data_IF_846028649787
#
_entry.id   IF_846028649787
#
_cell.length_a   1.000
_cell.length_b   1.000
_cell.length_c   1.000
_cell.angle_alpha   90.00
_cell.angle_beta   90.00
_cell.angle_gamma   90.00
#
_symmetry.space_group_name_H-M   'P 1'
#
loop_
_entity.id
_entity.type
_entity.pdbx_description
1 polymer ?
#
# COMPACT_ATOMS: atom_id res chain seq x y z
N UNK A 1 6.36 -1.09 1.79
CA UNK A 1 6.62 -2.48 0.21
C UNK A 1 7.77 -3.25 0.52
N UNK A 2 9.13 -2.66 0.95
CA UNK A 2 10.15 -3.14 1.50
C UNK A 2 9.70 -4.20 2.71
N UNK A 3 9.46 -3.47 3.67
CA UNK A 3 8.68 -3.80 5.19
C UNK A 3 7.89 -4.82 5.10
N UNK A 4 6.85 -4.71 3.95
CA UNK A 4 6.07 -5.45 3.94
C UNK A 4 6.56 -6.72 3.32
N UNK A 5 7.16 -7.55 2.29
CA UNK A 5 7.72 -8.60 1.97
C UNK A 5 8.54 -9.41 3.15
N UNK A 6 9.12 -8.48 4.18
CA UNK A 6 9.99 -9.14 5.25
C UNK A 6 8.62 -9.42 6.59
N UNK A 7 7.74 -8.58 6.58
CA UNK A 7 6.47 -9.09 7.19
C UNK A 7 5.47 -10.55 6.61
N UNK A 8 5.94 -10.37 5.47
CA UNK A 8 5.30 -11.46 4.81
C UNK A 8 6.11 -12.62 4.65
N UNK A 9 7.47 -12.98 4.73
CA UNK A 9 8.22 -14.24 5.13
C UNK A 9 8.34 -14.28 6.04
N UNK A 10 8.37 -13.53 7.22
CA UNK A 10 8.25 -14.35 8.59
C UNK A 10 6.86 -14.89 9.03
N UNK A 11 5.79 -13.91 8.31
CA UNK A 11 4.59 -14.97 8.06
C UNK A 11 4.36 -16.06 7.69
N UNK A 12 5.15 -16.27 6.54
CA UNK A 12 5.10 -17.51 6.06
C UNK A 12 6.11 -18.76 6.48
N UNK A 13 7.10 -18.32 7.18
CA UNK A 13 8.20 -18.75 7.98
C UNK A 13 7.13 -19.49 9.35
N UNK A 14 6.42 -18.68 9.87
CA UNK A 14 5.43 -18.96 11.38
C UNK A 14 4.57 -19.98 10.78
N UNK A 15 3.73 -19.45 9.49
CA UNK A 15 2.46 -20.36 9.10
C UNK A 15 2.93 -21.22 7.62
N UNK A 16 3.26 -22.32 7.70
CA UNK A 16 3.81 -22.69 6.23
C UNK A 16 2.66 -22.97 5.15
N UNK A 17 1.50 -23.21 6.21
CA UNK A 17 0.21 -23.20 5.23
C UNK A 17 0.03 -21.72 4.35
N UNK A 18 0.51 -20.65 4.48
CA UNK A 18 0.42 -19.49 4.17
C UNK A 18 1.44 -19.09 2.64
N UNK A 19 2.38 -19.81 3.00
CA UNK A 19 3.90 -19.89 1.54
C UNK A 19 2.89 -19.88 0.44
N UNK A 20 2.13 -20.32 0.04
CA UNK A 20 1.77 -20.42 -1.51
C UNK A 20 0.94 -19.15 -1.67
N UNK A 21 0.41 -18.58 -0.82
CA UNK A 21 0.19 -17.07 -1.05
C UNK A 21 0.72 -15.89 -1.05
N UNK A 22 1.68 -16.25 -0.55
CA UNK A 22 2.62 -15.11 0.16
C UNK A 22 4.06 -15.09 -0.71
N UNK A 23 4.54 -16.08 -0.99
CA UNK A 23 5.60 -16.13 -1.45
C UNK A 23 5.85 -15.00 -2.95
N UNK A 24 7.04 -14.72 -3.55
CA UNK A 24 6.97 -13.44 -4.87
C UNK A 24 6.66 -14.28 -5.80
N UNK A 25 7.06 -15.75 -5.61
CA UNK A 25 5.93 -16.83 -6.60
C UNK A 25 4.73 -16.94 -7.28
N UNK A 26 3.88 -16.54 -5.97
CA UNK A 26 2.54 -17.11 -5.20
C UNK A 26 1.58 -16.60 -6.78
N UNK A 27 0.99 -17.54 -7.11
CA UNK A 27 -0.30 -17.56 -8.34
C UNK A 27 -0.74 -16.19 -8.45
N UNK A 28 -1.04 -15.26 -7.09
CA UNK A 28 -1.59 -14.10 -7.21
C UNK A 28 -0.61 -13.27 -7.85
N UNK A 29 0.56 -13.54 -7.87
CA UNK A 29 1.51 -12.37 -8.47
C UNK A 29 1.26 -12.42 -10.01
N UNK A 30 1.22 -11.19 -10.21
CA UNK A 30 0.68 -11.41 -11.85
C UNK A 30 2.01 -10.93 -12.50
N UNK A 31 2.64 -9.79 -12.10
CA UNK A 31 3.93 -9.47 -12.66
C UNK A 31 4.96 -9.57 -11.84
N UNK A 32 5.77 -10.81 -11.67
CA UNK A 32 6.85 -10.74 -10.54
C UNK A 32 7.79 -9.61 -10.65
N UNK A 33 8.39 -9.55 -12.02
CA UNK A 33 9.54 -8.50 -12.37
C UNK A 33 9.18 -7.41 -11.88
N UNK A 34 7.74 -6.56 -12.68
CA UNK A 34 7.62 -5.72 -11.77
C UNK A 34 6.79 -5.43 -10.76
N UNK A 35 6.68 -6.23 -10.06
CA UNK A 35 6.41 -6.08 -8.37
C UNK A 35 8.08 -6.48 -7.85
N UNK A 36 9.11 -7.00 -7.80
CA UNK A 36 10.52 -7.39 -7.61
C UNK A 36 10.89 -5.37 -7.42
N UNK A 37 10.59 -5.15 -9.06
CA UNK A 37 11.05 -3.47 -9.08
C UNK A 37 10.82 -2.53 -8.65
N UNK A 38 9.62 -2.90 -7.84
CA UNK A 38 8.69 -1.55 -7.19
C UNK A 38 9.27 -1.71 -6.04
N UNK A 39 9.74 -3.39 -5.04
CA UNK A 39 10.22 -3.43 -3.87
C UNK A 39 11.67 -2.81 -4.11
N UNK A 40 12.26 -3.05 -5.12
CA UNK A 40 13.48 -2.47 -5.44
C UNK A 40 14.33 -1.13 -5.29
N UNK A 41 12.72 -0.46 -6.24
CA UNK A 41 12.71 1.06 -5.81
C UNK A 41 12.30 1.56 -4.55
N UNK A 42 11.52 1.20 -3.66
CA UNK A 42 10.95 1.27 -2.30
C UNK A 42 12.67 1.32 -1.47
N UNK A 43 13.38 0.30 -1.45
CA UNK A 43 14.51 0.19 -1.12
C UNK A 43 15.91 0.76 -1.47
N UNK A 44 15.78 1.99 -2.42
CA UNK A 44 17.03 2.13 -2.68
C UNK A 44 18.04 1.33 -3.38
N UNK A 45 17.51 0.49 -4.11
CA UNK A 45 18.77 -1.03 -4.39
C UNK A 45 18.49 -0.71 -6.18
N UNK A 46 19.40 -1.11 -6.41
CA UNK A 46 20.13 -1.20 -7.82
C UNK A 46 18.96 -1.95 -9.18
N UNK A 47 18.15 -1.30 -10.32
CA UNK A 47 17.21 -2.11 -10.49
C UNK A 47 18.32 -2.75 -12.03
N UNK A 48 17.83 -4.01 -11.87
CA UNK A 48 17.99 -4.91 -13.46
C UNK A 48 17.91 -3.96 -14.68
N UNK A 49 18.19 -4.57 -16.17
CA UNK A 49 17.81 -3.62 -17.07
C UNK A 49 16.33 -4.30 -17.43
N UNK A 50 15.25 -5.57 -16.99
CA UNK A 50 14.37 -6.42 -17.31
C UNK A 50 13.66 -5.18 -16.24
N UNK A 51 13.75 -4.94 -15.13
CA UNK A 51 13.18 -4.31 -14.43
C UNK A 51 12.78 -2.72 -14.19
N UNK A 52 13.72 -2.21 -14.80
CA UNK A 52 13.87 -0.97 -15.39
C UNK A 52 12.97 -1.22 -16.19
N UNK A 53 12.97 -1.86 -17.53
CA UNK A 53 11.92 -1.86 -18.69
C UNK A 53 10.41 -2.05 -17.82
N UNK A 54 10.28 -2.55 -16.99
CA UNK A 54 8.78 -3.19 -16.46
C UNK A 54 8.50 -2.07 -15.92
N UNK A 55 8.99 -0.85 -15.05
CA UNK A 55 8.84 -0.16 -14.58
C UNK A 55 8.81 1.61 -15.37
N UNK A 56 9.05 0.65 -16.51
CA UNK A 56 9.81 2.33 -17.35
C UNK A 56 8.26 3.43 -17.43
N UNK A 57 7.22 3.21 -17.47
CA UNK A 57 6.19 3.96 -17.30
C UNK A 57 5.70 5.31 -15.97
N UNK A 58 7.07 4.62 -15.22
CA UNK A 58 6.65 5.44 -13.48
C UNK A 58 8.32 6.40 -13.39
N UNK A 59 9.19 6.69 -14.55
CA UNK A 59 10.18 7.23 -14.70
C UNK A 59 9.47 8.70 -14.92
N UNK A 60 10.28 9.31 -13.97
CA UNK A 60 10.11 10.69 -13.73
C UNK A 60 11.32 11.77 -13.49
N UNK A 61 11.75 12.63 -14.26
CA UNK A 61 12.75 13.93 -14.64
C UNK A 61 13.00 14.17 -12.84
N UNK A 62 14.40 14.34 -12.74
CA UNK A 62 14.75 15.23 -11.19
C UNK A 62 14.53 16.18 -11.05
N UNK A 63 13.02 16.76 -9.92
CA UNK A 63 12.98 18.00 -9.12
C UNK A 63 13.07 17.72 -7.55
N UNK A 64 14.15 18.17 -6.86
CA UNK A 64 14.61 17.96 -5.41
C UNK A 64 13.64 18.63 -4.78
N UNK A 65 12.98 17.72 -3.60
CA UNK A 65 12.63 18.69 -2.24
C UNK A 65 13.12 17.66 -0.97
N UNK A 66 13.88 18.45 -0.33
CA UNK A 66 14.35 18.61 1.28
C UNK A 66 13.15 17.77 1.82
N UNK A 67 13.18 16.83 3.17
CA UNK A 67 12.78 16.18 3.93
C UNK A 67 12.18 16.97 5.41
N UNK A 68 12.18 15.79 6.52
CA UNK A 68 12.23 16.03 8.13
C UNK A 68 10.81 15.75 8.42
N UNK A 69 10.00 15.00 9.52
CA UNK A 69 10.52 14.41 10.10
C UNK A 69 8.76 13.71 10.92
N UNK A 70 9.27 11.96 11.26
CA UNK A 70 8.29 11.27 11.95
C UNK A 70 8.20 11.45 13.62
N UNK A 71 7.35 11.84 13.83
CA UNK A 71 6.99 11.59 15.74
C UNK A 71 6.65 10.03 16.01
N UNK A 72 7.25 9.89 17.39
CA UNK A 72 7.18 8.06 17.67
C UNK A 72 5.99 7.88 18.40
N UNK A 73 5.06 7.04 17.80
CA UNK A 73 4.18 6.31 18.19
C UNK A 73 4.51 4.92 18.58
N UNK A 74 3.74 4.50 19.66
CA UNK A 74 4.25 2.65 20.91
C UNK A 74 4.49 1.32 19.95
N UNK A 75 4.58 0.96 20.60
CA UNK A 75 4.99 -0.41 20.11
C UNK A 75 4.01 -1.37 19.65
N UNK A 76 3.98 -2.13 18.54
CA UNK A 76 2.84 -2.98 17.74
C UNK A 76 3.50 -4.10 17.10
N UNK A 77 3.44 -5.48 17.10
CA UNK A 77 4.28 -6.32 16.59
C UNK A 77 4.69 -6.00 15.27
N UNK A 78 4.23 -5.21 14.80
CA UNK A 78 5.21 -4.75 13.46
C UNK A 78 6.73 -3.97 13.49
N UNK A 79 6.52 -3.12 14.86
CA UNK A 79 7.58 -2.78 15.40
C UNK A 79 8.75 -3.13 15.95
N UNK A 80 8.58 -4.48 16.59
CA UNK A 80 9.78 -5.11 17.01
C UNK A 80 9.95 -5.83 15.76
N UNK A 81 9.87 -6.47 14.63
CA UNK A 81 9.87 -7.01 13.59
C UNK A 81 10.92 -6.07 13.18
N UNK A 82 10.36 -4.64 12.67
CA UNK A 82 11.23 -3.90 12.25
C UNK A 82 12.57 -3.64 12.93
N UNK A 83 12.63 -3.55 14.38
CA UNK A 83 13.92 -3.16 15.27
C UNK A 83 14.86 -4.34 14.72
N UNK A 84 14.09 -5.65 14.65
CA UNK A 84 15.36 -6.47 14.70
C UNK A 84 16.35 -6.58 12.97
N UNK A 85 15.16 -6.27 12.14
CA UNK A 85 15.69 -5.88 10.42
C UNK A 85 16.65 -4.66 10.40
N UNK A 86 17.06 -4.02 11.40
CA UNK A 86 17.78 -2.30 10.68
C UNK A 86 19.11 -2.55 10.95
N UNK A 87 19.73 -3.36 10.21
CA UNK A 87 21.02 -3.21 9.90
C UNK A 87 20.65 -2.35 8.39
N UNK A 88 20.90 -0.96 9.12
CA UNK A 88 21.00 0.51 8.55
C UNK A 88 22.27 0.43 6.97
N UNK A 89 22.06 -0.74 6.40
CA UNK A 89 22.52 -0.10 4.54
C UNK A 89 22.38 0.53 4.00
N UNK A 90 23.13 2.06 4.49
CA UNK A 90 23.42 2.72 3.83
C UNK A 90 24.72 2.57 2.27
N UNK A 91 23.50 2.61 1.62
CA UNK A 91 24.01 2.06 -0.02
C UNK A 91 23.12 2.32 -0.74
N UNK A 92 23.46 4.09 -1.57
CA UNK A 92 23.34 4.17 -2.81
C UNK A 92 22.25 4.96 -2.85
N UNK A 93 21.73 6.26 -3.07
CA UNK A 93 20.93 7.03 -3.15
C UNK A 93 20.16 6.75 -4.59
N UNK A 94 19.22 6.65 -4.64
CA UNK A 94 18.57 6.55 -5.91
C UNK A 94 18.50 7.71 -6.77
N UNK A 95 19.29 8.00 -8.08
CA UNK A 95 18.99 9.01 -8.63
C UNK A 95 17.96 9.78 -9.43
N UNK A 96 16.77 9.02 -8.77
CA UNK A 96 15.75 9.06 -9.80
C UNK A 96 14.32 9.44 -8.89
N UNK A 97 13.64 10.60 -8.84
CA UNK A 97 12.86 11.27 -7.64
C UNK A 97 11.16 10.53 -8.85
N UNK A 98 10.85 9.73 -7.98
CA UNK A 98 9.36 9.48 -8.08
C UNK A 98 8.32 10.50 -7.46
N UNK A 99 7.23 10.67 -7.90
CA UNK A 99 5.85 10.84 -7.61
C UNK A 99 5.62 11.29 -6.28
N UNK A 100 5.22 11.38 -6.02
CA UNK A 100 4.52 11.72 -4.27
C UNK A 100 3.36 10.39 -4.17
N UNK A 101 2.50 10.48 -4.96
CA UNK A 101 1.92 9.70 -5.54
C UNK A 101 2.10 7.91 -5.20
N UNK A 102 3.23 7.61 -5.81
CA UNK A 102 3.82 6.58 -5.62
C UNK A 102 4.33 5.86 -4.32
N UNK A 103 4.37 7.03 -3.02
CA UNK A 103 4.56 6.46 -1.68
C UNK A 103 3.75 6.64 -1.09
N UNK A 104 2.16 6.96 -1.72
CA UNK A 104 0.95 6.57 -0.73
C UNK A 104 0.31 5.63 -1.59
N UNK A 105 0.82 4.72 -2.76
CA UNK A 105 0.54 3.52 -2.66
C UNK A 105 0.24 2.51 -1.91
N UNK A 106 -1.16 2.16 -1.64
CA UNK A 106 -0.65 0.83 -0.65
C UNK A 106 -0.10 -0.24 -1.16
N UNK A 107 0.81 -0.92 -0.16
CA UNK A 107 1.24 -2.34 -0.67
C UNK A 107 0.77 -3.51 -0.66
N UNK A 108 -0.65 -3.37 -0.57
CA UNK A 108 -1.89 -4.54 -0.68
C UNK A 108 -3.12 -3.99 -1.16
N UNK A 109 -3.59 -4.98 -1.52
CA UNK A 109 -5.29 -4.72 -1.67
C UNK A 109 -5.80 -4.93 -0.15
N UNK A 110 -5.47 -4.40 1.10
CA UNK A 110 -5.86 -4.89 2.03
C UNK A 110 -6.95 -3.63 2.28
N UNK A 111 -6.58 -2.80 2.01
CA UNK A 111 -7.59 -1.34 1.95
C UNK A 111 -9.08 -1.55 1.01
N UNK A 112 -8.70 -2.27 0.04
CA UNK A 112 -9.74 -2.55 -0.75
C UNK A 112 -10.66 -3.63 -0.69
N UNK A 113 -9.73 -4.18 0.29
CA UNK A 113 -10.69 -6.00 0.79
C UNK A 113 -11.60 -5.32 2.05
N UNK A 114 -10.87 -4.70 2.86
CA UNK A 114 -11.47 -4.00 3.80
C UNK A 114 -12.82 -3.04 3.64
N UNK A 115 -12.36 -2.15 2.40
CA UNK A 115 -14.04 -1.71 1.60
C UNK A 115 -14.84 -2.57 1.49
N UNK A 116 -15.13 -3.67 0.20
CA UNK A 116 -15.50 -4.88 -0.35
C UNK A 116 -15.89 -5.26 1.59
N UNK A 117 -15.61 -5.96 2.37
CA UNK A 117 -16.15 -6.64 3.68
C UNK A 117 -16.84 -5.36 4.25
N UNK A 118 -16.45 -3.78 4.34
CA UNK A 118 -17.63 -3.18 4.52
C UNK A 118 -19.00 -2.80 4.24
N UNK A 119 -18.48 -2.72 2.70
CA UNK A 119 -19.56 -2.73 1.68
C UNK A 119 -20.90 -4.42 2.47
N UNK A 120 -20.47 -5.14 2.37
CA UNK A 120 -21.07 -6.40 2.10
C UNK A 120 -21.99 -6.47 3.97
N UNK A 121 -21.90 -5.83 4.88
CA UNK A 121 -22.64 -5.21 5.24
C UNK A 121 -23.65 -4.21 5.50
N UNK A 122 -23.24 -3.39 4.79
CA UNK A 122 -24.79 -2.45 4.03
C UNK A 122 -25.27 -3.38 3.10
N UNK A 123 -24.91 -3.81 2.36
CA UNK A 123 -25.89 -4.70 1.63
C UNK A 123 -26.28 -6.47 1.98
N UNK A 124 -27.72 -5.81 2.80
CA UNK A 124 -28.21 -7.19 3.33
C UNK A 124 -29.85 -7.23 2.48
N UNK A 125 -29.83 -8.17 2.50
CA UNK A 125 -31.48 -8.91 2.00
C UNK A 125 -32.57 -8.22 2.43
N UNK A 126 -32.31 -7.13 3.55
CA UNK A 126 -33.60 -6.22 4.05
C UNK A 126 -33.40 -5.06 3.34
N UNK A 127 -32.04 -4.74 2.69
CA UNK A 127 -31.87 -3.24 1.73
C UNK A 127 -31.74 -3.31 0.14
N UNK A 128 -32.61 -4.50 -0.05
CA UNK A 128 -32.68 -4.76 -1.85
C UNK A 128 -33.21 -3.20 -2.37
N UNK A 129 -34.37 -3.14 -1.67
CA UNK A 129 -34.40 -1.37 -2.47
C UNK A 129 -33.65 -0.35 -2.18
N UNK A 130 -32.24 -0.27 -1.91
CA UNK A 130 -31.81 1.24 -2.13
C UNK A 130 -30.99 0.37 -3.53
N UNK A 131 -31.13 1.62 -4.18
CA UNK A 131 -30.71 2.28 -5.33
C UNK A 131 -28.71 2.15 -5.56
N UNK A 132 -28.24 1.52 -6.29
CA UNK A 132 -26.67 1.47 -6.49
C UNK A 132 -26.33 3.04 -6.07
N UNK A 133 -26.47 3.80 -6.95
CA UNK A 133 -26.13 5.44 -6.80
C UNK A 133 -26.43 5.69 -5.31
N UNK A 134 -26.83 5.19 -4.24
CA UNK A 134 -27.14 5.81 -2.83
C UNK A 134 -26.05 4.87 -2.10
N UNK A 135 -26.03 3.82 -2.47
CA UNK A 135 -25.08 2.62 -1.60
C UNK A 135 -23.83 2.82 -1.90
N UNK A 136 -23.24 3.71 -3.45
CA UNK A 136 -22.22 4.05 -3.68
C UNK A 136 -21.75 5.25 -2.78
N UNK A 137 -22.89 6.52 -2.85
CA UNK A 137 -22.54 7.46 -2.17
C UNK A 137 -22.61 6.85 -0.35
N UNK A 138 -23.03 6.24 -0.06
CA UNK A 138 -22.93 5.72 1.67
C UNK A 138 -21.69 4.95 2.01
N UNK A 139 -21.01 3.90 0.63
CA UNK A 139 -19.56 3.76 0.93
C UNK A 139 -19.19 4.75 0.88
N UNK A 140 -18.55 5.73 -0.26
CA UNK A 140 -18.21 6.91 -0.48
C UNK A 140 -17.69 7.52 1.13
N UNK A 141 -18.90 8.21 1.98
CA UNK A 141 -18.95 8.89 2.94
C UNK A 141 -18.36 8.09 3.89
N UNK A 142 -18.99 7.08 4.33
CA UNK A 142 -18.47 5.93 4.99
C UNK A 142 -16.33 6.03 5.44
N UNK A 143 -16.20 5.76 4.05
CA UNK A 143 -14.68 5.16 4.01
C UNK A 143 -13.89 6.67 4.27
N UNK A 144 -14.21 7.54 3.69
CA UNK A 144 -13.58 8.73 3.38
C UNK A 144 -13.99 10.11 4.68
N UNK A 145 -14.52 9.35 6.14
CA UNK A 145 -15.17 10.28 7.10
C UNK A 145 -14.29 10.80 8.04
N UNK A 146 -12.69 11.04 7.71
CA UNK A 146 -12.13 11.76 8.31
C UNK A 146 -11.67 12.81 7.29
N UNK A 147 -12.09 13.13 5.93
CA UNK A 147 -11.93 14.37 5.17
C UNK A 147 -13.25 14.85 4.82
N UNK A 148 -14.45 14.79 5.71
CA UNK A 148 -15.77 15.55 5.96
C UNK A 148 -16.27 15.74 7.40
N UNK A 149 -16.69 16.67 7.24
CA UNK A 149 -18.11 16.60 8.45
C UNK A 149 -18.53 17.58 8.08
N UNK A 150 -19.72 17.73 9.11
CA UNK A 150 -21.31 17.99 8.76
C UNK A 150 -21.16 20.05 8.09
N UNK A 151 -20.13 20.79 8.18
CA UNK A 151 -20.12 21.58 7.80
C UNK A 151 -19.31 21.41 6.07
N UNK A 152 -18.61 20.28 5.66
CA UNK A 152 -18.25 20.11 4.58
C UNK A 152 -19.65 20.12 3.47
N UNK A 153 -20.38 19.48 4.16
CA UNK A 153 -22.06 19.08 3.24
C UNK A 153 -22.80 20.21 3.12
N UNK A 154 -22.54 21.77 4.21
CA UNK A 154 -23.12 23.27 3.84
C UNK A 154 -22.96 23.66 3.03
N UNK A 155 -23.15 23.59 1.60
CA UNK A 155 -23.04 24.74 0.68
C UNK A 155 -23.62 26.19 1.22
N UNK A 156 -22.58 26.89 1.58
CA UNK A 156 -22.78 28.52 1.59
C UNK A 156 -22.53 28.78 0.50
N UNK A 157 -24.31 29.07 -0.17
CA UNK A 157 -24.37 30.00 -1.20
C UNK A 157 -24.02 30.94 -0.71
#
# INVERSE_FOLDING_TARGET
>A
MADVRVLFDQVADDYPVMVSHLRPTAKIVHTPVFESALVKICNNTKLTASELRAVQRFVVDPTATSGKRKERAASNYASEILRGGKQMRTAGAATVSFHELAKVVPPTSNTVERLFSQCKLVLTAQRTCMLPANFEMLAFLRVNRDLWNAASLITTE
#
